data_IF_436522517639
#
_entry.id   IF_436522517639
#
_cell.length_a   1.000
_cell.length_b   1.000
_cell.length_c   1.000
_cell.angle_alpha   90.00
_cell.angle_beta   90.00
_cell.angle_gamma   90.00
#
_symmetry.space_group_name_H-M   'P 1'
#
loop_
_entity.id
_entity.type
_entity.pdbx_description
1 polymer ?
#
# COMPACT_ATOMS: atom_id res chain seq x y z
N UNK A 1 -3.76 18.63 8.14
CA UNK A 1 -4.32 18.01 7.62
C UNK A 1 -5.09 18.37 5.77
N UNK A 2 -6.32 18.78 6.21
CA UNK A 2 -6.91 19.09 5.02
C UNK A 2 -6.76 20.37 4.11
N UNK A 3 -5.99 21.55 4.98
CA UNK A 3 -5.17 22.35 4.30
C UNK A 3 -3.92 22.55 3.56
N UNK A 4 -3.33 21.25 3.48
CA UNK A 4 -1.92 20.94 3.37
C UNK A 4 -2.37 19.66 2.98
N UNK A 5 -3.08 18.75 1.84
CA UNK A 5 -3.44 18.15 1.44
C UNK A 5 -2.30 16.88 0.72
N UNK A 6 -1.57 17.68 0.29
CA UNK A 6 -0.43 17.04 -0.64
C UNK A 6 1.49 17.07 0.31
N UNK A 7 1.10 18.08 0.99
CA UNK A 7 2.25 18.05 1.89
C UNK A 7 2.37 17.41 3.22
N UNK A 8 1.17 17.45 3.49
CA UNK A 8 0.71 16.36 4.69
C UNK A 8 1.59 15.21 5.06
N UNK A 9 2.16 15.54 5.97
CA UNK A 9 2.80 13.87 6.62
C UNK A 9 3.39 14.43 7.90
N UNK A 10 2.98 13.16 8.46
CA UNK A 10 3.04 13.04 10.39
C UNK A 10 4.06 12.06 9.90
N UNK A 11 5.40 11.90 11.22
CA UNK A 11 6.01 10.15 11.01
C UNK A 11 5.36 9.47 11.78
N UNK A 12 4.06 9.81 12.71
CA UNK A 12 3.16 8.89 13.30
C UNK A 12 2.44 8.06 12.21
N UNK A 13 1.69 8.74 11.54
CA UNK A 13 0.91 8.38 10.42
C UNK A 13 1.90 7.54 8.91
N UNK A 14 3.29 7.49 9.35
CA UNK A 14 3.28 6.78 7.90
C UNK A 14 3.93 5.36 8.70
N UNK A 15 3.29 4.84 9.74
CA UNK A 15 3.12 3.48 10.12
C UNK A 15 2.49 2.80 9.64
N UNK A 16 1.68 3.57 9.03
CA UNK A 16 0.08 2.99 8.52
C UNK A 16 0.38 2.28 7.39
N UNK A 17 1.04 2.64 6.41
CA UNK A 17 1.35 2.74 5.04
C UNK A 17 2.52 1.25 4.90
N UNK A 18 3.68 1.73 6.43
CA UNK A 18 4.77 0.46 6.46
C UNK A 18 4.31 -0.82 6.76
N UNK A 19 3.28 -0.85 7.58
CA UNK A 19 2.77 -2.01 8.04
C UNK A 19 1.87 -2.54 6.94
N UNK A 20 1.36 -1.68 5.98
CA UNK A 20 0.61 -2.30 4.59
C UNK A 20 1.42 -2.64 3.84
N UNK A 21 2.21 -2.31 3.61
CA UNK A 21 3.27 -2.93 2.62
C UNK A 21 3.87 -4.04 3.41
N UNK A 22 4.35 -4.22 4.35
CA UNK A 22 4.96 -5.22 4.96
C UNK A 22 4.26 -6.49 4.78
N UNK A 23 2.88 -6.23 5.21
CA UNK A 23 1.95 -7.12 5.09
C UNK A 23 1.50 -7.49 3.71
N UNK A 24 1.71 -6.46 2.43
CA UNK A 24 1.20 -6.98 1.00
C UNK A 24 3.01 -7.73 0.65
N UNK A 25 3.66 -7.17 1.49
CA UNK A 25 4.94 -8.05 0.87
C UNK A 25 4.66 -9.78 1.14
N UNK A 26 4.40 -9.84 2.91
CA UNK A 26 4.56 -10.99 3.21
C UNK A 26 3.20 -11.92 2.26
N UNK A 27 2.38 -11.54 2.30
CA UNK A 27 1.17 -12.20 2.01
C UNK A 27 1.63 -12.91 0.17
N UNK A 28 2.05 -11.87 -0.55
CA UNK A 28 2.68 -11.86 -1.52
C UNK A 28 3.89 -13.26 -1.96
N UNK A 29 5.12 -13.22 -0.59
CA UNK A 29 5.80 -14.20 -0.16
C UNK A 29 4.53 -15.64 -0.30
N UNK A 30 3.91 -15.65 0.63
CA UNK A 30 2.69 -16.62 0.98
C UNK A 30 2.34 -17.37 -0.58
N UNK A 31 1.64 -16.22 -1.56
CA UNK A 31 1.50 -17.14 -2.37
C UNK A 31 2.51 -17.59 -3.79
N UNK A 32 3.48 -16.70 -3.83
CA UNK A 32 4.59 -17.19 -4.69
C UNK A 32 4.89 -18.64 -3.75
N UNK A 33 4.94 -19.06 -2.80
CA UNK A 33 5.50 -20.51 -2.18
C UNK A 33 4.51 -21.50 -2.30
N UNK A 34 2.90 -21.36 -1.88
CA UNK A 34 1.93 -21.98 -1.63
C UNK A 34 1.15 -22.23 -2.59
N UNK A 35 0.64 -21.32 -3.90
CA UNK A 35 -0.51 -21.14 -4.65
C UNK A 35 -0.09 -20.45 -5.71
N UNK A 36 0.18 -21.29 -6.98
CA UNK A 36 0.56 -20.68 -8.68
C UNK A 36 -1.10 -20.74 -9.59
N UNK A 37 -1.78 -20.23 -9.35
CA UNK A 37 -2.86 -19.85 -10.43
C UNK A 37 -3.39 -18.66 -10.78
N UNK A 38 -4.28 -18.00 -12.42
CA UNK A 38 -4.25 -17.12 -12.90
C UNK A 38 -4.93 -15.90 -11.62
N UNK A 39 -5.60 -16.53 -10.71
CA UNK A 39 -6.04 -15.15 -10.13
C UNK A 39 -4.99 -15.03 -9.09
N UNK A 40 -4.07 -16.02 -8.84
CA UNK A 40 -2.99 -15.54 -7.55
C UNK A 40 -1.92 -14.89 -8.53
N UNK A 41 -1.93 -14.88 -9.88
CA UNK A 41 -1.05 -14.33 -10.54
C UNK A 41 -1.43 -12.60 -10.48
N UNK A 42 -3.03 -12.36 -11.39
CA UNK A 42 -3.73 -11.45 -10.87
C UNK A 42 -3.20 -10.27 -9.19
N UNK A 43 -3.70 -11.15 -8.29
CA UNK A 43 -3.57 -10.42 -6.91
C UNK A 43 -2.16 -10.32 -6.93
N UNK A 44 -1.19 -11.10 -7.14
CA UNK A 44 0.43 -10.56 -7.05
C UNK A 44 0.62 -9.45 -7.62
N UNK A 45 0.15 -8.89 -9.08
CA UNK A 45 0.53 -7.51 -10.06
C UNK A 45 -0.26 -6.92 -8.86
N UNK A 46 -1.55 -7.02 -8.67
CA UNK A 46 -2.22 -6.39 -7.56
C UNK A 46 -1.29 -5.59 -6.47
N UNK A 47 -0.46 -6.95 -5.79
CA UNK A 47 0.29 -6.07 -4.28
C UNK A 47 1.29 -5.44 -4.85
N UNK A 48 1.90 -5.40 -6.19
CA UNK A 48 3.41 -4.85 -6.91
C UNK A 48 2.86 -3.42 -6.81
N UNK A 49 1.73 -3.57 -7.41
CA UNK A 49 0.67 -1.86 -7.86
C UNK A 49 0.51 -1.25 -6.43
N UNK A 50 0.09 -1.87 -5.84
CA UNK A 50 -0.49 -1.06 -4.27
C UNK A 50 1.38 -0.89 -3.33
N UNK A 51 1.93 -1.65 -3.28
CA UNK A 51 3.00 -1.05 -3.21
C UNK A 51 4.14 -0.14 -3.52
N UNK A 52 3.81 0.02 -4.77
CA UNK A 52 4.46 0.87 -5.86
C UNK A 52 3.75 2.57 -5.25
N UNK A 53 2.66 2.20 -5.47
CA UNK A 53 1.68 3.36 -5.19
C UNK A 53 1.66 4.10 -3.57
N UNK A 54 2.03 2.64 -2.53
CA UNK A 54 2.23 3.78 -1.14
C UNK A 54 3.49 4.13 -1.00
N UNK A 55 4.37 3.63 -1.82
CA UNK A 55 6.20 4.10 -1.74
C UNK A 55 5.92 4.95 -2.80
N UNK A 56 5.45 5.43 -3.28
CA UNK A 56 5.26 6.64 -4.04
C UNK A 56 4.76 8.31 -2.77
N UNK A 57 4.19 8.06 -1.89
CA UNK A 57 3.98 8.84 -0.88
C UNK A 57 4.99 8.91 0.38
N UNK A 58 5.54 7.85 0.38
CA UNK A 58 5.94 7.45 1.40
C UNK A 58 7.36 7.87 1.53
N UNK A 59 8.54 7.55 0.35
CA UNK A 59 9.56 7.98 0.11
C UNK A 59 9.98 9.64 -0.20
N UNK A 60 8.97 10.51 -1.01
CA UNK A 60 8.96 11.93 -0.80
C UNK A 60 8.90 12.50 0.27
N UNK A 61 7.48 11.93 1.11
CA UNK A 61 7.50 12.27 2.68
C UNK A 61 6.49 13.36 2.23
N UNK A 62 5.53 13.14 1.37
CA UNK A 62 4.28 13.63 0.87
C UNK A 62 3.12 12.74 0.42
N UNK A 63 2.29 13.65 0.37
CA UNK A 63 0.54 12.56 0.10
C UNK A 63 0.01 11.48 0.46
N UNK A 64 0.50 11.31 1.97
CA UNK A 64 0.49 10.60 2.69
C UNK A 64 -1.15 10.05 2.69
N UNK A 65 -1.88 11.26 2.49
CA UNK A 65 -3.55 11.43 2.70
C UNK A 65 -3.76 10.39 1.80
N UNK A 66 -3.30 10.77 0.64
CA UNK A 66 -3.52 9.71 -0.61
C UNK A 66 -3.10 8.32 -0.39
N UNK A 67 -2.12 8.06 0.40
CA UNK A 67 -1.91 6.15 0.53
C UNK A 67 -2.84 5.98 1.76
N UNK A 68 -3.57 6.92 2.01
CA UNK A 68 -4.91 6.58 3.23
C UNK A 68 -6.00 6.25 2.32
N UNK A 69 -6.52 6.71 1.77
CA UNK A 69 -7.35 6.96 0.63
C UNK A 69 -7.14 5.78 -0.54
N UNK A 70 -5.94 5.23 -0.82
CA UNK A 70 -5.83 4.56 -1.42
C UNK A 70 -6.33 2.65 -0.82
N UNK A 71 -5.37 2.75 0.29
CA UNK A 71 -6.05 1.57 1.49
C UNK A 71 -7.66 2.03 1.85
N UNK A 72 -7.98 2.29 1.37
CA UNK A 72 -9.95 2.39 1.76
C UNK A 72 -9.94 1.91 1.13
N UNK A 73 -9.80 1.96 -0.33
CA UNK A 73 -9.95 1.14 -2.04
C UNK A 73 -10.08 0.02 -1.78
N UNK A 74 -8.93 -0.53 -0.66
CA UNK A 74 -8.94 -2.38 -0.90
C UNK A 74 -9.94 -2.66 0.12
N UNK A 75 -10.55 -1.81 0.95
CA UNK A 75 -11.37 -2.22 1.67
C UNK A 75 -12.81 -2.52 1.48
N UNK A 76 -12.94 -1.96 0.23
CA UNK A 76 -14.30 -2.17 -0.22
C UNK A 76 -14.76 -2.95 -1.44
N UNK A 77 -15.84 -3.69 -1.06
CA UNK A 77 -16.29 -5.11 -1.60
C UNK A 77 -16.86 -4.68 -2.18
#
# INVERSE_FOLDING_TARGET
MFENTIHWYEPWAAHLPILSIAYFLHDALDMLNHEWSRWTLELLIHHIATCFALLSGLLPQKFLLCNYWALLMEGNR
#
